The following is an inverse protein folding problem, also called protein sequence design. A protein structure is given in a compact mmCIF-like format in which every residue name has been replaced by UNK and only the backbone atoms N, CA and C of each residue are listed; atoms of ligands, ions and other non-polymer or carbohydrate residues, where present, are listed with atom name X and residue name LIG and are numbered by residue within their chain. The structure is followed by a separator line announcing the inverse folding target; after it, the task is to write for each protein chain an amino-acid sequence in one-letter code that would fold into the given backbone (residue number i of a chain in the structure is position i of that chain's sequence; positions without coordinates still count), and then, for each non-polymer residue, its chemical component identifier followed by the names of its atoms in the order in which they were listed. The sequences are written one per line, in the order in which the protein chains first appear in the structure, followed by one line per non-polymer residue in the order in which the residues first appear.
data_IF_445015249334
#
_entry.id   IF_445015249334
#
_cell.length_a   1.000
_cell.length_b   1.000
_cell.length_c   1.000
_cell.angle_alpha   90.00
_cell.angle_beta   90.00
_cell.angle_gamma   90.00
#
_symmetry.space_group_name_H-M   'P 1'
#
loop_
_entity.id
_entity.type
_entity.pdbx_description
1 polymer ?
#
# COMPACT_ATOMS: atom_id res chain seq x y z
N UNK A 1 15.29 4.32 6.16
CA UNK A 1 14.86 2.77 6.13
C UNK A 1 15.15 3.03 4.48
N UNK A 2 15.99 2.99 3.76
CA UNK A 2 15.84 3.00 2.13
C UNK A 2 16.20 1.59 1.45
N UNK A 3 17.03 0.74 2.57
CA UNK A 3 17.62 -0.44 2.20
C UNK A 3 16.35 -1.52 2.05
N UNK A 4 15.23 -1.84 2.99
CA UNK A 4 14.91 -2.71 3.32
C UNK A 4 13.60 -3.26 2.51
N UNK A 5 13.01 -2.25 1.20
CA UNK A 5 12.49 -2.45 0.16
C UNK A 5 13.75 -3.50 -1.42
N UNK A 6 14.83 -2.76 -1.31
CA UNK A 6 15.44 -3.37 -1.98
C UNK A 6 16.11 -4.89 -1.15
N UNK A 7 16.30 -4.97 -0.30
CA UNK A 7 17.33 -5.93 0.65
C UNK A 7 15.96 -6.96 0.75
N UNK A 8 14.71 -6.82 0.27
CA UNK A 8 13.29 -7.51 1.02
C UNK A 8 13.65 -8.55 -0.71
N UNK A 9 13.55 -7.86 -1.86
CA UNK A 9 13.68 -8.04 -3.23
C UNK A 9 14.35 -9.19 -3.31
N UNK A 10 15.45 -9.01 -2.78
CA UNK A 10 16.88 -9.77 -3.00
C UNK A 10 16.82 -10.92 -2.62
N UNK A 11 16.50 -11.31 -1.15
CA UNK A 11 16.29 -12.15 -0.33
C UNK A 11 14.90 -13.09 -0.18
N UNK A 12 13.98 -11.94 -0.51
CA UNK A 12 12.90 -13.00 -0.50
C UNK A 12 12.54 -14.71 -0.92
N UNK A 13 12.54 -14.70 -1.87
CA UNK A 13 12.75 -15.87 -2.77
C UNK A 13 13.30 -16.86 -1.81
N UNK A 14 14.40 -16.67 -2.12
CA UNK A 14 15.60 -17.70 -1.06
C UNK A 14 15.16 -18.02 0.34
N UNK A 15 14.83 -16.94 0.69
CA UNK A 15 14.41 -17.23 2.18
C UNK A 15 12.75 -18.20 2.38
N UNK A 16 12.27 -17.78 1.22
CA UNK A 16 10.98 -19.00 1.26
C UNK A 16 11.42 -20.35 0.86
N UNK A 17 12.67 -20.94 0.08
CA UNK A 17 12.92 -22.05 -0.72
C UNK A 17 14.09 -22.14 0.47
N UNK A 18 14.18 -21.71 1.95
CA UNK A 18 14.58 -22.58 3.06
C UNK A 18 13.75 -23.18 4.11
N UNK A 19 13.71 -24.08 4.34
CA UNK A 19 13.38 -24.82 4.95
C UNK A 19 13.27 -24.38 6.62
N UNK A 20 12.33 -23.35 6.68
CA UNK A 20 12.85 -21.97 7.97
C UNK A 20 11.88 -22.66 9.31
N UNK A 21 12.19 -22.00 10.68
CA UNK A 21 11.41 -22.78 11.76
C UNK A 21 10.29 -21.75 11.59
N UNK A 22 9.14 -22.09 12.12
CA UNK A 22 7.74 -21.49 12.03
C UNK A 22 8.14 -19.91 12.81
N UNK A 23 8.49 -20.12 13.70
CA UNK A 23 8.97 -18.45 14.37
C UNK A 23 9.41 -17.74 13.47
N UNK A 24 10.77 -18.12 12.09
CA UNK A 24 11.18 -16.93 11.37
C UNK A 24 9.95 -17.06 10.18
N UNK A 25 8.70 -17.47 9.98
CA UNK A 25 8.00 -17.45 9.08
C UNK A 25 7.30 -16.05 9.05
N UNK A 26 7.13 -15.38 10.26
CA UNK A 26 6.45 -14.03 9.91
C UNK A 26 7.61 -12.94 9.75
N UNK A 27 8.55 -13.12 9.64
CA UNK A 27 9.98 -12.20 9.29
C UNK A 27 9.62 -12.41 8.10
N UNK A 28 9.21 -13.78 7.34
CA UNK A 28 9.50 -13.90 5.91
C UNK A 28 7.95 -13.39 5.07
N UNK A 29 6.84 -13.66 5.81
CA UNK A 29 5.80 -12.81 5.49
C UNK A 29 5.88 -11.29 5.46
N UNK A 30 6.86 -10.69 6.53
CA UNK A 30 6.48 -9.25 6.13
C UNK A 30 7.45 -8.71 5.34
N UNK A 31 8.60 -9.25 5.23
CA UNK A 31 9.71 -8.90 3.94
C UNK A 31 8.85 -9.36 2.79
N UNK A 32 7.58 -10.14 2.44
CA UNK A 32 7.04 -10.35 1.31
C UNK A 32 6.07 -9.11 0.53
N UNK A 33 5.62 -8.50 2.19
CA UNK A 33 4.98 -7.47 2.28
C UNK A 33 5.13 -6.27 1.00
N UNK A 34 6.72 -6.60 1.42
CA UNK A 34 7.64 -5.03 0.30
C UNK A 34 8.02 -5.51 -1.05
N UNK A 35 7.41 -6.71 -1.53
CA UNK A 35 7.71 -7.62 -2.83
C UNK A 35 6.83 -7.22 -3.67
N UNK A 36 7.18 -8.23 -4.91
CA UNK A 36 5.72 -8.58 -6.02
C UNK A 36 4.93 -9.56 -5.22
N UNK A 37 5.68 -10.11 -4.62
CA UNK A 37 4.75 -11.09 -3.43
C UNK A 37 3.71 -10.84 -2.30
N UNK A 38 3.32 -9.64 -2.47
CA UNK A 38 2.91 -9.07 -1.22
C UNK A 38 1.67 -9.78 -0.53
N UNK A 39 1.05 -9.90 -1.65
CA UNK A 39 -0.36 -10.32 -1.73
C UNK A 39 -0.52 -12.20 -0.86
N UNK A 40 0.08 -12.89 -1.45
CA UNK A 40 0.04 -13.96 -0.86
C UNK A 40 1.22 -14.00 0.59
N UNK A 41 1.93 -13.42 0.97
CA UNK A 41 2.71 -12.98 2.06
C UNK A 41 1.00 -12.29 2.93
N UNK A 42 0.58 -11.57 3.07
CA UNK A 42 -0.66 -10.97 3.40
C UNK A 42 -1.55 -12.27 3.80
N UNK A 43 -1.85 -13.19 2.67
CA UNK A 43 -3.00 -14.71 2.98
C UNK A 43 -2.05 -15.00 4.50
N UNK A 44 -0.81 -15.17 4.27
CA UNK A 44 -0.20 -15.86 5.02
C UNK A 44 -0.03 -15.53 6.78
N UNK A 45 -0.33 -14.24 6.87
CA UNK A 45 -0.45 -13.05 7.76
C UNK A 45 -1.70 -13.02 8.33
N UNK A 46 -3.00 -13.52 7.57
CA UNK A 46 -4.69 -13.19 7.73
C UNK A 46 -4.87 -14.08 9.35
N UNK A 47 -4.11 -15.47 9.53
CA UNK A 47 -4.19 -16.21 10.81
C UNK A 47 -3.25 -16.13 12.11
N UNK A 48 -3.07 -14.98 11.86
CA UNK A 48 -1.21 -14.69 12.79
C UNK A 48 -1.08 -13.59 13.71
N UNK A 49 -2.35 -12.28 13.35
CA UNK A 49 -2.10 -11.40 14.11
C UNK A 49 -2.92 -10.25 13.93
N UNK A 50 -3.61 -9.40 14.86
CA UNK A 50 -4.12 -8.29 14.65
C UNK A 50 -3.44 -6.83 14.11
N UNK A 51 -1.75 -7.06 14.78
CA UNK A 51 -1.25 -6.26 13.90
C UNK A 51 -0.99 -6.02 12.85
N UNK A 52 -1.37 -6.70 11.99
CA UNK A 52 -1.36 -6.77 10.39
C UNK A 52 -2.24 -6.39 9.40
N UNK A 53 -3.11 -6.29 10.00
CA UNK A 53 -4.75 -5.75 10.04
C UNK A 53 -5.06 -4.71 8.25
N UNK A 54 -4.13 -3.81 8.78
CA UNK A 54 -3.69 -3.07 8.02
C UNK A 54 -3.34 -3.45 6.50
N UNK A 55 -2.01 -3.83 6.98
CA UNK A 55 -1.21 -4.42 5.74
C UNK A 55 -2.19 -5.41 4.77
N UNK A 56 -2.63 -6.36 6.11
CA UNK A 56 -3.55 -7.32 4.97
C UNK A 56 -4.75 -6.87 4.09
N UNK A 57 -5.52 -6.01 4.63
CA UNK A 57 -6.80 -4.74 4.01
C UNK A 57 -6.15 -4.18 2.33
N UNK A 58 -5.42 -3.43 3.15
CA UNK A 58 -4.65 -2.96 1.92
C UNK A 58 -4.42 -3.98 0.66
N UNK A 59 -3.20 -4.74 1.44
CA UNK A 59 -2.78 -6.04 0.46
C UNK A 59 -3.90 -6.73 -0.21
N UNK A 60 -4.59 -6.97 0.13
CA UNK A 60 -5.90 -7.68 -0.20
C UNK A 60 -6.68 -7.05 -0.95
N UNK A 61 -7.49 -5.54 -1.10
CA UNK A 61 -8.33 -4.83 -0.81
C UNK A 61 -9.24 -5.49 -0.42
N UNK A 62 -9.55 -5.32 0.84
CA UNK A 62 -10.02 -6.22 1.66
C UNK A 62 -10.18 -5.07 3.17
N UNK A 63 -11.15 -4.20 3.07
CA UNK A 63 -11.69 -3.46 4.38
C UNK A 63 -13.14 -3.72 5.07
N UNK A 64 -14.06 -4.73 4.58
CA UNK A 64 -14.67 -5.10 5.26
C UNK A 64 -15.36 -5.35 6.24
N UNK A 65 -14.41 -5.13 7.22
CA UNK A 65 -14.19 -5.22 8.76
C UNK A 65 -12.98 -4.73 9.56
N UNK A 66 -12.16 -3.72 8.84
CA UNK A 66 -11.16 -3.48 9.42
C UNK A 66 -12.09 -1.75 9.85
N UNK A 67 -11.46 -1.84 11.24
CA UNK A 67 -11.62 -0.66 12.41
C UNK A 67 -10.43 0.15 12.38
N UNK A 68 -10.51 1.04 11.74
CA UNK A 68 -9.25 2.05 11.40
C UNK A 68 -8.84 2.62 13.57
N UNK A 69 -7.48 2.72 13.55
CA UNK A 69 -7.27 2.96 14.68
C UNK A 69 -6.44 3.91 15.43
N UNK A 70 -6.41 5.08 13.66
CA UNK A 70 -6.10 6.34 13.85
C UNK A 70 -6.17 6.93 13.23
N UNK A 71 -5.75 8.33 12.57
CA UNK A 71 -5.84 9.40 11.14
C UNK A 71 -5.51 8.34 9.74
N UNK A 72 -4.28 7.94 10.06
CA UNK A 72 -3.54 7.41 9.04
C UNK A 72 -4.52 6.34 9.02
N UNK A 73 -4.58 5.51 9.54
CA UNK A 73 -5.55 3.94 9.22
C UNK A 73 -7.01 4.64 8.50
N UNK A 74 -7.50 5.54 8.97
CA UNK A 74 -8.80 5.90 8.39
C UNK A 74 -8.82 6.92 7.07
N UNK A 75 -7.49 7.66 6.84
CA UNK A 75 -7.56 8.26 5.09
C UNK A 75 -7.12 7.13 4.16
N UNK A 76 -6.64 5.64 4.69
CA UNK A 76 -6.43 4.20 3.93
C UNK A 76 -7.53 3.92 3.65
N UNK A 77 -8.18 3.76 4.84
CA UNK A 77 -9.92 3.10 4.53
C UNK A 77 -10.43 4.26 3.70
N UNK A 78 -10.76 5.71 3.81
CA UNK A 78 -11.28 6.63 3.03
C UNK A 78 -10.77 6.54 1.10
N UNK A 79 -9.42 6.64 1.24
CA UNK A 79 -9.34 6.50 -0.13
C UNK A 79 -9.76 4.86 -0.88
N UNK A 80 -10.07 4.12 -0.01
CA UNK A 80 -10.84 2.41 -0.55
C UNK A 80 -12.02 2.32 -0.78
N UNK A 81 -12.66 3.17 0.40
CA UNK A 81 -14.23 2.89 0.47
C UNK A 81 -14.87 4.28 0.23
N UNK A 82 -14.49 5.00 0.19
CA UNK A 82 -14.94 6.90 -0.21
C UNK A 82 -14.22 7.46 -1.22
N UNK A 83 -13.26 7.00 -2.26
CA UNK A 83 -12.73 7.57 -3.25
C UNK A 83 -13.07 9.05 -3.19
N UNK A 84 -11.69 9.85 -3.31
CA UNK A 84 -12.33 11.44 -3.84
C UNK A 84 -11.24 12.04 -5.10
N UNK A 85 -11.93 11.93 -6.49
CA UNK A 85 -11.11 12.39 -7.03
C UNK A 85 -10.74 14.01 -7.26
N UNK A 86 -10.16 14.38 -7.33
CA UNK A 86 -10.13 15.59 -7.37
C UNK A 86 -10.65 16.75 -8.42
N UNK A 87 -11.33 17.96 -8.97
CA UNK A 87 -11.58 17.87 -9.82
C UNK A 87 -10.61 18.63 -10.76
N UNK A 88 -9.56 18.84 -10.63
CA UNK A 88 -8.46 19.07 -11.42
C UNK A 88 -7.64 17.91 -12.13
N UNK A 89 -7.96 16.94 -11.30
CA UNK A 89 -7.46 15.21 -11.92
C UNK A 89 -8.83 15.21 -13.17
N UNK A 90 -10.16 15.21 -12.28
CA UNK A 90 -10.92 14.53 -13.76
C UNK A 90 -11.01 15.89 -14.83
N UNK A 91 -10.14 16.71 -15.01
CA UNK A 91 -10.10 17.83 -15.93
C UNK A 91 -8.70 17.49 -17.10
N UNK A 92 -7.92 16.87 -15.98
CA UNK A 92 -6.68 16.19 -17.18
C UNK A 92 -7.27 15.35 -17.71
N UNK A 93 -7.65 14.01 -17.14
CA UNK A 93 -8.35 12.80 -17.57
C UNK A 93 -9.61 13.29 -18.76
N UNK A 94 -10.01 14.18 -18.70
CA UNK A 94 -11.25 14.80 -20.03
C UNK A 94 -10.29 15.49 -20.99
N UNK A 95 -8.89 15.69 -20.72
CA UNK A 95 -8.13 16.66 -21.73
C UNK A 95 -7.46 15.02 -22.33
N UNK A 96 -7.06 13.83 -22.15
CA UNK A 96 -6.40 12.28 -22.31
C UNK A 96 -5.24 12.52 -22.18
N UNK A 97 -4.82 13.94 -20.75
CA UNK A 97 -3.43 13.99 -20.11
C UNK A 97 -3.10 12.98 -18.83
N UNK A 98 -3.14 11.84 -19.28
CA UNK A 98 -2.86 10.49 -18.00
C UNK A 98 -1.49 10.85 -17.48
N UNK A 99 -0.49 11.29 -18.24
CA UNK A 99 0.89 11.60 -17.65
C UNK A 99 0.48 12.70 -16.91
N UNK A 100 0.29 13.85 -16.82
CA UNK A 100 0.05 14.64 -15.65
C UNK A 100 -0.67 14.04 -14.58
N UNK A 101 -1.65 13.22 -15.09
CA UNK A 101 -2.61 13.06 -13.67
C UNK A 101 -1.70 11.53 -12.82
N UNK A 102 -0.82 10.85 -13.87
CA UNK A 102 -0.21 10.37 -12.30
C UNK A 102 0.93 10.71 -11.55
N UNK A 103 2.06 11.99 -12.68
CA UNK A 103 2.59 12.67 -12.07
C UNK A 103 2.11 13.38 -10.78
N UNK A 104 0.75 14.02 -10.95
CA UNK A 104 -0.20 15.14 -9.82
C UNK A 104 0.03 13.83 -8.70
N UNK A 105 -0.69 12.43 -8.66
CA UNK A 105 -0.81 11.46 -8.17
C UNK A 105 0.29 11.06 -6.86
N UNK A 106 1.93 11.04 -7.71
CA UNK A 106 2.94 10.96 -7.55
C UNK A 106 3.39 11.77 -6.35
N UNK A 107 2.76 13.27 -6.48
CA UNK A 107 3.60 14.35 -5.92
C UNK A 107 2.27 14.53 -4.46
N UNK A 108 1.17 14.12 -5.17
CA UNK A 108 0.38 14.11 -3.80
C UNK A 108 0.48 12.99 -2.86
N UNK A 109 1.14 11.58 -3.29
CA UNK A 109 1.28 10.76 -3.00
C UNK A 109 2.47 10.92 -1.94
N UNK A 110 3.26 12.01 -2.45
CA UNK A 110 4.47 12.20 -1.41
C UNK A 110 4.64 13.22 -0.27
N UNK A 111 3.77 14.54 -0.63
CA UNK A 111 3.04 14.60 0.33
C UNK A 111 2.07 14.50 1.74
N UNK A 112 1.62 12.98 0.89
CA UNK A 112 0.79 12.31 2.11
C UNK A 112 1.08 11.36 2.81
N UNK A 113 2.44 11.17 2.42
CA UNK A 113 3.69 10.07 3.27
C UNK A 113 4.57 11.17 4.34
N UNK A 114 4.35 12.40 3.94
CA UNK A 114 4.65 13.77 4.94
C UNK A 114 3.78 13.87 5.88
N UNK A 115 2.71 13.22 6.17
CA UNK A 115 1.46 13.36 6.74
C UNK A 115 0.24 14.29 6.07
N UNK A 116 0.25 14.67 4.71
CA UNK A 116 -1.38 15.71 4.50
C UNK A 116 -1.70 14.28 4.07
N UNK A 117 -2.74 13.74 5.15
CA UNK A 117 -3.68 13.01 5.14
C UNK A 117 -4.57 12.95 3.75
N UNK A 118 -5.03 14.08 3.64
CA UNK A 118 -5.99 14.44 2.52
C UNK A 118 -5.21 14.28 1.17
N UNK A 119 -4.08 14.48 1.17
CA UNK A 119 -3.25 14.13 -0.52
C UNK A 119 -2.88 12.65 -0.15
N UNK A 120 -3.14 12.39 0.43
CA UNK A 120 -2.83 10.86 0.97
C UNK A 120 -3.70 9.83 0.12
N UNK A 121 -5.47 10.45 0.54
CA UNK A 121 -6.63 10.17 0.21
C UNK A 121 -6.77 10.51 -1.20
N UNK A 122 -6.49 11.70 -2.00
CA UNK A 122 -6.66 11.79 -3.45
C UNK A 122 -5.84 11.07 -4.08
N UNK A 123 -4.09 11.04 -3.67
CA UNK A 123 -3.41 10.20 -4.75
C UNK A 123 -3.91 8.86 -4.71
N UNK A 124 -3.99 8.08 -3.35
CA UNK A 124 -4.40 6.81 -3.67
C UNK A 124 -6.00 6.81 -4.35
N UNK A 125 -6.90 7.33 -3.98
CA UNK A 125 -8.09 7.50 -5.10
C UNK A 125 -7.67 7.92 -6.58
N UNK A 126 -7.07 8.59 -6.92
CA UNK A 126 -6.75 8.93 -8.64
C UNK A 126 -6.06 7.60 -8.46
N UNK A 127 -4.83 7.26 -8.31
CA UNK A 127 -4.13 6.38 -8.82
C UNK A 127 -5.07 4.83 -9.00
N UNK A 128 -6.00 4.51 -8.03
CA UNK A 128 -6.85 3.64 -8.09
C UNK A 128 -7.85 3.68 -9.78
N UNK A 129 -8.11 4.88 -9.55
CA UNK A 129 -9.18 5.40 -10.30
C UNK A 129 -8.76 5.33 -12.21
N UNK A 130 -7.22 4.97 -12.25
CA UNK A 130 -6.75 5.34 -13.63
C UNK A 130 -6.30 4.03 -13.59
N UNK A 131 -6.70 2.88 -13.03
CA UNK A 131 -6.40 1.48 -13.24
C UNK A 131 -4.47 0.93 -12.33
N UNK A 132 -3.92 2.26 -11.52
CA UNK A 132 -2.82 1.83 -10.95
C UNK A 132 -3.01 1.40 -9.50
N UNK A 133 -4.37 0.08 -9.12
CA UNK A 133 -4.23 -0.48 -7.98
C UNK A 133 -2.99 -1.26 -7.41
N UNK A 134 -2.46 -1.79 -8.03
CA UNK A 134 -1.35 -2.75 -7.59
C UNK A 134 -0.48 -1.65 -7.50
N UNK A 135 0.07 -0.76 -7.82
CA UNK A 135 1.44 0.35 -7.67
C UNK A 135 0.24 1.34 -6.20
N UNK A 136 -0.65 1.38 -6.09
CA UNK A 136 -0.74 2.13 -4.87
C UNK A 136 -0.78 1.13 -4.05
N UNK A 137 -1.18 0.19 -3.64
CA UNK A 137 -1.44 -0.90 -2.89
C UNK A 137 0.72 -1.02 -2.38
N UNK A 138 1.07 -1.35 -3.12
CA UNK A 138 2.76 -1.88 -2.86
C UNK A 138 3.26 -0.51 -2.55
N UNK A 139 2.60 1.14 -2.35
CA UNK A 139 3.17 2.25 -2.51
C UNK A 139 2.47 2.33 -0.69
N UNK A 140 1.33 1.77 -0.54
CA UNK A 140 0.85 2.03 0.49
C UNK A 140 1.80 0.98 1.71
N UNK A 141 1.71 -0.10 0.76
CA UNK A 141 2.32 -1.17 2.33
C UNK A 141 4.23 -0.57 2.20
N UNK A 142 4.37 -0.45 1.35
CA UNK A 142 5.99 0.09 1.23
C UNK A 142 5.71 1.13 2.58
N UNK A 143 5.04 2.09 2.79
CA UNK A 143 5.07 3.49 3.44
C UNK A 143 4.43 2.85 5.04
N UNK A 144 3.70 1.98 5.09
CA UNK A 144 3.08 1.36 6.82
C UNK A 144 4.28 0.78 7.15
N UNK A 145 5.28 -0.09 6.37
CA UNK A 145 5.90 -1.04 7.07
C UNK A 145 7.68 -0.03 7.03
N UNK A 146 7.81 1.23 6.41
CA UNK A 146 9.06 1.61 6.84
C UNK A 146 8.41 2.58 7.79
N UNK A 147 7.35 3.24 8.15
CA UNK A 147 6.98 3.75 8.97
C UNK A 147 6.18 5.31 8.34
N UNK A 148 5.40 6.16 9.10
CA UNK A 148 5.02 7.34 8.65
C UNK A 148 4.72 7.84 9.72
#
# INVERSE_FOLDING_TARGET
SALATPIARLFYKRLVAANLLKQDLVLVHEMGLLTEHYQDAAKALITRSRRHRLEVAVALNRFTFFSPRNEFEQAILKAYKTPRIPYSVSNLLAQGKLGEVILYATLQFEKGSDGDLQDLIEALSTLRHIGLDDSARRATLSLIKLGY
#
